data_IF_801232665854
#
_entry.id   IF_801232665854
#
_cell.length_a   1.000
_cell.length_b   1.000
_cell.length_c   1.000
_cell.angle_alpha   90.00
_cell.angle_beta   90.00
_cell.angle_gamma   90.00
#
_symmetry.space_group_name_H-M   'P 1'
#
loop_
_entity.id
_entity.type
_entity.pdbx_description
1 polymer ?
#
# COMPACT_ATOMS: atom_id res chain seq x y z
N UNK A 1 26.85 -13.56 -17.65
CA UNK A 1 26.27 -12.80 -16.60
C UNK A 1 25.33 -13.70 -15.64
N UNK A 2 26.00 -14.21 -14.58
CA UNK A 2 25.48 -14.99 -13.56
C UNK A 2 24.15 -14.14 -12.31
N UNK A 3 23.29 -14.84 -12.60
CA UNK A 3 21.93 -14.48 -11.89
C UNK A 3 21.64 -15.65 -10.84
N UNK A 4 21.46 -14.91 -9.75
CA UNK A 4 21.16 -15.74 -8.09
C UNK A 4 19.64 -14.99 -7.93
N UNK A 5 18.59 -15.16 -8.06
CA UNK A 5 16.88 -15.19 -7.48
C UNK A 5 16.54 -15.85 -6.26
N UNK A 6 15.85 -14.83 -5.62
CA UNK A 6 15.11 -14.50 -4.08
C UNK A 6 13.86 -14.66 -4.75
N UNK A 7 12.72 -15.70 -4.07
CA UNK A 7 11.41 -15.34 -3.79
C UNK A 7 11.06 -14.56 -2.82
N UNK A 8 10.11 -13.67 -2.36
CA UNK A 8 9.86 -13.37 -1.06
C UNK A 8 7.98 -13.48 -1.03
N UNK A 9 7.54 -14.32 -0.55
CA UNK A 9 6.45 -14.50 -0.94
C UNK A 9 5.36 -13.57 0.86
N UNK A 10 4.20 -13.28 0.06
CA UNK A 10 3.31 -12.42 1.12
C UNK A 10 3.49 -12.82 2.29
N UNK A 11 3.64 -14.36 2.67
CA UNK A 11 3.35 -14.63 4.06
C UNK A 11 4.61 -14.21 4.72
N UNK A 12 5.70 -14.19 4.55
CA UNK A 12 6.87 -13.59 5.31
C UNK A 12 6.64 -12.15 5.38
N UNK A 13 6.07 -11.12 5.00
CA UNK A 13 6.09 -9.97 5.29
C UNK A 13 5.04 -9.33 5.76
N UNK A 14 3.65 -10.16 5.46
CA UNK A 14 2.37 -9.81 5.78
C UNK A 14 2.17 -9.04 6.94
N UNK A 15 3.00 -10.02 8.00
CA UNK A 15 2.87 -9.36 9.67
C UNK A 15 3.42 -8.21 10.16
N UNK A 16 4.24 -7.44 8.86
CA UNK A 16 4.83 -6.34 9.21
C UNK A 16 4.32 -5.01 8.36
N UNK A 17 3.16 -5.06 7.61
CA UNK A 17 2.33 -4.68 6.48
C UNK A 17 2.02 -3.59 7.44
N UNK A 18 1.77 -2.27 7.21
CA UNK A 18 1.20 -1.33 7.84
C UNK A 18 2.04 -0.49 8.80
N UNK A 19 3.42 -1.57 10.04
CA UNK A 19 4.23 -0.61 10.41
C UNK A 19 5.16 -0.49 9.53
N UNK A 20 5.57 -1.30 8.40
CA UNK A 20 6.64 -0.92 7.64
C UNK A 20 6.44 -0.66 5.95
N UNK A 21 6.54 0.73 5.69
CA UNK A 21 6.54 1.19 4.35
C UNK A 21 6.72 0.49 3.26
N UNK A 22 8.17 -0.18 3.23
CA UNK A 22 8.93 -0.76 2.45
C UNK A 22 9.77 -2.26 3.13
N UNK A 23 10.07 -3.13 2.11
CA UNK A 23 11.19 -4.03 2.47
C UNK A 23 12.61 -3.67 2.07
N UNK A 24 13.04 -4.05 2.86
CA UNK A 24 14.91 -3.52 3.05
C UNK A 24 15.59 -4.62 2.29
N UNK A 25 15.87 -4.83 1.20
CA UNK A 25 16.87 -5.98 1.03
C UNK A 25 18.41 -5.86 0.64
N UNK A 26 18.94 -6.32 1.18
CA UNK A 26 20.53 -6.11 1.37
C UNK A 26 21.05 -7.65 0.35
N UNK A 27 22.16 -7.29 -0.45
CA UNK A 27 23.14 -8.50 -1.23
C UNK A 27 24.41 -8.22 -0.87
N UNK A 28 25.09 -9.24 -0.31
CA UNK A 28 26.50 -8.61 -0.35
C UNK A 28 27.31 -9.81 -1.14
N UNK A 29 28.66 -9.73 -1.82
CA UNK A 29 29.10 -10.70 -2.36
C UNK A 29 30.75 -11.00 -2.05
N UNK A 30 31.64 -11.78 -1.68
CA UNK A 30 32.53 -11.92 -1.46
C UNK A 30 33.63 -12.48 -3.00
N UNK A 31 34.69 -11.33 -3.34
CA UNK A 31 35.77 -12.23 -3.61
C UNK A 31 36.54 -12.73 -3.33
N UNK A 32 37.16 -14.29 -3.19
CA UNK A 32 37.54 -14.74 -2.74
C UNK A 32 39.21 -14.81 -2.99
N UNK A 33 39.60 -14.53 -4.61
CA UNK A 33 41.03 -14.15 -4.75
C UNK A 33 41.15 -12.90 -4.22
N UNK A 34 40.63 -11.60 -4.34
CA UNK A 34 41.24 -10.72 -3.48
C UNK A 34 40.69 -10.17 -2.37
N UNK A 35 39.55 -10.60 -1.73
CA UNK A 35 39.16 -10.33 -0.25
C UNK A 35 38.21 -9.66 -0.62
N UNK A 36 37.95 -8.59 -1.23
CA UNK A 36 36.99 -7.72 -1.24
C UNK A 36 35.23 -7.89 -1.35
N UNK A 37 34.80 -7.39 -0.58
CA UNK A 37 33.28 -7.35 -0.56
C UNK A 37 32.59 -6.23 -1.05
N UNK A 38 31.57 -6.75 -1.95
CA UNK A 38 31.21 -6.07 -2.24
C UNK A 38 29.18 -5.94 -1.92
N UNK A 39 28.90 -4.51 -1.25
CA UNK A 39 27.56 -4.94 -0.91
C UNK A 39 26.48 -4.05 -1.78
N UNK A 40 25.20 -3.71 -1.40
CA UNK A 40 24.04 -3.24 -2.37
C UNK A 40 22.90 -3.56 -1.34
N UNK A 41 21.77 -2.68 -1.38
CA UNK A 41 20.55 -2.47 -0.67
C UNK A 41 19.62 -2.19 -1.89
N UNK A 42 18.66 -2.48 -1.47
CA UNK A 42 17.31 -1.97 -2.51
C UNK A 42 16.31 -2.10 -1.50
N UNK A 43 15.34 -0.69 -2.00
CA UNK A 43 14.25 -0.33 -0.59
C UNK A 43 12.97 -0.50 -1.90
N UNK A 44 12.06 -1.32 -1.62
CA UNK A 44 11.05 -2.03 -2.09
C UNK A 44 9.65 -1.44 -1.65
N UNK A 45 9.26 0.10 -2.03
CA UNK A 45 8.04 0.22 -1.57
C UNK A 45 6.95 -0.66 -1.11
N UNK A 46 6.48 -0.79 -0.39
CA UNK A 46 5.21 -1.52 -0.37
C UNK A 46 3.93 -0.87 -1.26
N UNK A 47 3.09 -1.44 -1.79
CA UNK A 47 2.23 -0.45 -2.34
C UNK A 47 0.84 -0.35 -1.44
N UNK A 48 0.60 0.82 -1.09
CA UNK A 48 -0.31 1.66 -0.56
C UNK A 48 -2.21 1.36 -1.56
N UNK A 49 -2.71 0.89 -0.48
CA UNK A 49 -3.38 0.90 -1.26
C UNK A 49 -4.56 2.04 -1.96
N UNK A 50 -4.88 2.28 -3.39
CA UNK A 50 -5.62 3.34 -3.86
C UNK A 50 -6.94 3.28 -3.41
N UNK A 51 -7.86 4.87 -2.92
CA UNK A 51 -9.09 5.13 -2.50
C UNK A 51 -8.84 6.22 -3.55
N UNK A 52 -10.57 6.20 -4.75
CA UNK A 52 -10.40 7.10 -5.22
C UNK A 52 -11.75 7.60 -4.90
N UNK A 53 -12.24 8.84 -4.96
CA UNK A 53 -13.26 9.59 -4.60
C UNK A 53 -13.70 10.62 -5.63
N UNK A 54 -15.44 10.57 -5.85
CA UNK A 54 -15.40 11.15 -7.09
C UNK A 54 -16.94 11.65 -6.67
N UNK A 55 -16.87 13.25 -7.57
CA UNK A 55 -18.52 13.74 -7.23
C UNK A 55 -19.52 13.03 -8.88
N UNK A 56 -20.51 12.17 -8.07
CA UNK A 56 -21.12 11.84 -9.50
C UNK A 56 -22.57 12.80 -9.91
N UNK A 57 -22.14 14.64 -9.89
CA UNK A 57 -22.74 15.64 -9.73
C UNK A 57 -22.02 16.70 -9.74
N UNK A 58 -22.45 17.83 -10.25
CA UNK A 58 -22.18 19.66 -10.23
C UNK A 58 -22.18 19.46 -7.97
N UNK A 59 -21.59 20.28 -7.40
CA UNK A 59 -21.58 20.56 -6.53
C UNK A 59 -22.03 21.91 -6.34
N UNK A 60 -22.95 22.46 -5.87
CA UNK A 60 -24.17 23.49 -5.76
C UNK A 60 -24.06 23.85 -4.29
N UNK A 61 -24.13 24.99 -3.77
CA UNK A 61 -24.30 25.43 -2.37
C UNK A 61 -26.11 25.36 -2.12
N UNK A 62 -26.48 24.44 -1.28
CA UNK A 62 -28.09 24.01 -0.99
C UNK A 62 -28.48 22.73 -1.71
N UNK A 63 -27.72 22.17 -2.60
CA UNK A 63 -28.19 21.11 -2.61
C UNK A 63 -27.62 19.80 -2.86
N UNK A 64 -28.37 18.65 -2.84
CA UNK A 64 -27.44 17.36 -2.08
C UNK A 64 -26.73 16.84 -3.33
N UNK A 65 -25.71 16.83 -3.23
CA UNK A 65 -24.46 15.81 -4.19
C UNK A 65 -24.13 14.46 -3.85
N UNK A 66 -24.33 13.07 -4.78
CA UNK A 66 -23.68 12.48 -4.24
C UNK A 66 -22.63 12.20 -4.52
N UNK A 67 -21.21 11.29 -3.60
CA UNK A 67 -19.86 11.28 -3.37
C UNK A 67 -19.82 9.57 -3.64
N UNK A 68 -19.16 8.90 -4.66
CA UNK A 68 -18.88 7.73 -4.54
C UNK A 68 -16.85 7.78 -4.43
N UNK A 69 -17.07 6.64 -3.46
CA UNK A 69 -15.47 5.93 -2.93
C UNK A 69 -15.17 4.62 -3.64
N UNK A 70 -14.53 4.46 -4.10
CA UNK A 70 -13.96 3.48 -4.25
C UNK A 70 -12.94 2.78 -3.99
N UNK A 71 -12.62 2.02 -3.09
CA UNK A 71 -11.18 1.35 -2.33
C UNK A 71 -11.04 -0.14 -3.11
N UNK A 72 -9.49 -0.08 -4.20
CA UNK A 72 -9.42 -1.54 -4.32
C UNK A 72 -8.46 -2.28 -3.67
N UNK A 73 -8.62 -3.37 -3.41
CA UNK A 73 -7.94 -4.25 -2.17
C UNK A 73 -6.64 -4.66 -3.29
N UNK A 74 -5.60 -4.64 -2.82
CA UNK A 74 -4.29 -5.11 -3.14
C UNK A 74 -4.01 -6.34 -3.08
N UNK A 75 -4.33 -7.02 -1.91
CA UNK A 75 -4.24 -8.27 -1.41
C UNK A 75 -4.82 -9.30 -2.33
N UNK A 76 -4.34 -10.92 -2.31
CA UNK A 76 -5.06 -11.84 -2.91
C UNK A 76 -6.19 -12.34 -1.98
N UNK A 77 -6.18 -11.41 -0.54
CA UNK A 77 -7.34 -12.18 0.06
C UNK A 77 -8.50 -10.94 0.33
N UNK A 78 -9.48 -11.54 1.10
CA UNK A 78 -10.01 -10.76 1.66
C UNK A 78 -10.02 -9.72 2.79
N UNK A 79 -10.40 -8.78 2.73
CA UNK A 79 -10.04 -7.58 4.17
C UNK A 79 -11.53 -7.83 5.11
N UNK A 80 -11.33 -9.40 6.19
CA UNK A 80 -12.56 -9.13 7.04
C UNK A 80 -13.01 -7.96 7.82
N UNK A 81 -12.06 -6.96 8.38
CA UNK A 81 -12.55 -6.07 9.18
C UNK A 81 -11.59 -4.52 8.36
N UNK A 82 -12.32 -3.94 6.47
CA UNK A 82 -11.80 -2.81 6.42
C UNK A 82 -13.59 -2.32 6.94
N UNK A 83 -12.72 -0.83 7.24
CA UNK A 83 -13.42 0.02 7.30
C UNK A 83 -13.25 1.43 6.87
N UNK A 84 -14.32 2.39 6.10
CA UNK A 84 -13.87 3.34 5.32
C UNK A 84 -14.47 4.60 6.43
N UNK A 85 -13.64 5.57 6.61
CA UNK A 85 -14.59 6.76 7.08
C UNK A 85 -14.04 8.02 6.37
N UNK A 86 -15.34 8.81 5.90
CA UNK A 86 -15.36 9.76 5.56
C UNK A 86 -15.39 11.13 6.39
N UNK A 87 -14.79 11.66 6.13
CA UNK A 87 -15.01 13.64 6.75
C UNK A 87 -14.51 14.73 5.85
N UNK A 88 -15.76 15.76 5.59
CA UNK A 88 -15.84 16.80 5.05
C UNK A 88 -15.59 18.12 5.77
N UNK A 89 -14.94 19.27 5.76
CA UNK A 89 -14.94 20.24 6.37
C UNK A 89 -15.77 20.79 5.74
N UNK A 90 -17.25 21.15 6.10
CA UNK A 90 -18.50 22.01 6.06
C UNK A 90 -19.22 21.24 5.31
N UNK A 91 -19.46 19.91 4.74
CA UNK A 91 -20.25 19.06 3.93
C UNK A 91 -20.52 17.46 4.75
N UNK A 92 -20.18 17.21 6.03
CA UNK A 92 -20.45 16.19 6.07
C UNK A 92 -20.05 15.70 7.58
N UNK A 93 -20.58 15.79 8.43
CA UNK A 93 -20.29 14.76 9.68
C UNK A 93 -19.61 13.55 9.65
N UNK A 94 -19.04 12.86 10.60
CA UNK A 94 -18.20 11.67 10.01
C UNK A 94 -19.48 10.30 9.89
N UNK A 95 -19.63 9.78 9.20
CA UNK A 95 -20.60 8.66 9.16
C UNK A 95 -19.80 7.03 8.54
N UNK A 96 -19.70 6.48 9.54
CA UNK A 96 -18.56 5.19 9.65
C UNK A 96 -19.76 3.78 8.75
N UNK A 97 -19.21 3.49 7.79
CA UNK A 97 -19.46 2.33 6.55
C UNK A 97 -18.61 1.40 6.93
N UNK A 98 -19.32 -0.20 7.25
CA UNK A 98 -18.89 -0.84 7.05
C UNK A 98 -18.81 -1.51 5.99
N UNK A 99 -17.46 -2.21 5.57
CA UNK A 99 -17.01 -2.82 4.17
C UNK A 99 -17.10 -4.42 4.46
#
# INVERSE_FOLDING_TARGET
EDTVTMTVTYAEYQPHVGDQDALKLTVAAAVQESGQVLAKELLVRLHTPELTLTLLGPAVVGREVPVQVVFQNPLPQALPAASLRMEGAGIACPKPLSL
#
